data_IF_228324086789
#
_entry.id   IF_228324086789
#
_cell.length_a   1.000
_cell.length_b   1.000
_cell.length_c   1.000
_cell.angle_alpha   90.00
_cell.angle_beta   90.00
_cell.angle_gamma   90.00
#
_symmetry.space_group_name_H-M   'P 1'
#
loop_
_entity.id
_entity.type
_entity.pdbx_description
1 polymer ?
#
# COMPACT_ATOMS: atom_id res chain seq x y z
N UNK A 1 -74.65 34.44 44.55
CA UNK A 1 -75.00 34.32 45.40
C UNK A 1 -74.26 32.86 46.11
N UNK A 2 -73.58 33.00 47.21
CA UNK A 2 -73.50 31.40 48.36
C UNK A 2 -72.68 30.40 47.50
N UNK A 3 -71.14 30.44 47.56
CA UNK A 3 -70.87 29.79 48.93
C UNK A 3 -71.12 28.07 49.01
N UNK A 4 -70.27 27.57 49.64
CA UNK A 4 -69.59 26.55 50.05
C UNK A 4 -68.72 25.34 49.71
N UNK A 5 -67.66 25.68 49.96
CA UNK A 5 -66.68 24.82 50.22
C UNK A 5 -67.07 24.09 51.69
N UNK A 6 -66.26 22.68 52.26
CA UNK A 6 -65.42 22.49 52.59
C UNK A 6 -64.90 20.87 52.85
N UNK A 7 -63.72 20.70 52.91
CA UNK A 7 -62.97 19.11 53.65
C UNK A 7 -63.55 18.19 53.03
N UNK A 8 -62.83 16.68 53.16
CA UNK A 8 -61.66 16.87 54.33
C UNK A 8 -60.93 15.56 53.36
N UNK A 9 -59.34 15.47 53.25
CA UNK A 9 -58.95 14.22 53.54
C UNK A 9 -59.33 12.79 53.33
N UNK A 10 -58.59 11.55 52.82
CA UNK A 10 -57.94 10.68 53.27
C UNK A 10 -57.32 10.08 51.98
N UNK A 11 -55.48 9.89 52.22
CA UNK A 11 -54.61 9.81 51.76
C UNK A 11 -54.40 8.29 51.25
N UNK A 12 -53.42 7.72 50.60
CA UNK A 12 -52.57 6.36 50.07
C UNK A 12 -53.30 5.36 49.48
N UNK A 13 -52.40 5.43 48.06
CA UNK A 13 -52.48 3.90 47.46
C UNK A 13 -52.45 3.43 45.70
N UNK A 14 -51.03 4.47 45.61
CA UNK A 14 -50.38 4.29 44.54
C UNK A 14 -49.80 2.57 43.74
N UNK A 15 -50.79 2.19 43.20
CA UNK A 15 -49.84 1.44 42.29
C UNK A 15 -50.40 1.41 40.43
N UNK A 16 -49.77 1.52 40.01
CA UNK A 16 -49.55 1.42 38.48
C UNK A 16 -50.29 0.31 37.54
N UNK A 17 -51.38 0.84 36.48
CA UNK A 17 -51.33 0.05 35.29
C UNK A 17 -50.81 0.93 34.46
N UNK A 18 -49.55 0.00 33.88
CA UNK A 18 -48.73 0.62 32.73
C UNK A 18 -49.58 -0.53 31.72
N UNK A 19 -50.35 0.13 31.05
CA UNK A 19 -50.43 -0.92 29.49
C UNK A 19 -49.38 -0.31 28.84
N UNK A 20 -48.88 -1.51 28.50
CA UNK A 20 -48.21 -2.10 26.89
C UNK A 20 -48.53 -1.85 25.90
N UNK A 21 -48.24 0.00 25.42
CA UNK A 21 -48.62 0.30 24.03
C UNK A 21 -46.92 -0.41 23.03
N UNK A 22 -47.54 -1.30 22.56
CA UNK A 22 -46.56 -2.05 21.30
C UNK A 22 -46.07 -0.67 20.24
N UNK A 23 -45.16 -0.05 20.84
CA UNK A 23 -44.44 0.92 19.23
C UNK A 23 -43.71 -0.25 18.67
N UNK A 24 -44.13 -0.37 17.55
CA UNK A 24 -43.71 -1.05 16.78
C UNK A 24 -42.31 0.26 16.34
N UNK A 25 -41.04 -0.22 16.59
CA UNK A 25 -40.25 0.52 16.32
C UNK A 25 -39.93 0.09 14.58
N UNK A 26 -39.61 0.50 13.83
CA UNK A 26 -39.24 0.41 12.80
C UNK A 26 -38.18 -0.52 12.12
N UNK A 27 -38.13 -1.58 11.46
CA UNK A 27 -36.97 -2.75 11.72
C UNK A 27 -36.45 -2.47 10.95
N UNK A 28 -35.01 -1.55 10.92
CA UNK A 28 -34.30 -1.75 9.46
C UNK A 28 -33.53 -2.96 9.01
N UNK A 29 -33.61 -2.99 7.81
CA UNK A 29 -33.47 -4.49 7.63
C UNK A 29 -31.93 -4.55 7.59
N UNK A 30 -32.08 -5.68 8.31
CA UNK A 30 -30.60 -6.52 8.56
C UNK A 30 -30.54 -6.81 7.13
N UNK A 31 -29.37 -5.92 6.13
CA UNK A 31 -28.97 -6.84 4.85
C UNK A 31 -27.89 -7.65 5.62
N UNK A 32 -27.96 -9.05 5.58
CA UNK A 32 -27.36 -10.24 5.88
C UNK A 32 -26.30 -10.03 4.71
N UNK A 33 -25.47 -9.19 4.17
CA UNK A 33 -24.22 -9.68 3.97
C UNK A 33 -23.58 -10.60 4.43
N UNK A 34 -24.00 -11.81 3.82
CA UNK A 34 -23.80 -13.01 3.54
C UNK A 34 -21.96 -12.53 2.77
N UNK A 35 -21.01 -12.33 3.42
CA UNK A 35 -19.63 -11.94 2.53
C UNK A 35 -19.48 -13.14 1.65
N UNK A 36 -19.76 -12.79 0.40
CA UNK A 36 -19.56 -13.62 -0.91
C UNK A 36 -17.95 -14.11 -0.56
N UNK A 37 -17.48 -15.99 -0.71
CA UNK A 37 -16.15 -15.95 -0.33
C UNK A 37 -15.53 -14.94 -1.74
N UNK A 38 -14.36 -14.42 -1.36
CA UNK A 38 -14.16 -13.65 -2.18
C UNK A 38 -13.13 -14.90 -2.84
N UNK A 39 -13.78 -15.13 -4.33
CA UNK A 39 -13.09 -16.13 -5.17
C UNK A 39 -12.19 -15.20 -5.60
N UNK A 40 -10.46 -15.19 -5.86
CA UNK A 40 -9.31 -14.58 -6.38
C UNK A 40 -9.43 -13.72 -8.07
N UNK A 41 -10.67 -13.53 -8.23
CA UNK A 41 -10.77 -13.30 -9.39
C UNK A 41 -12.08 -11.72 -8.85
N UNK A 42 -12.46 -11.45 -7.54
CA UNK A 42 -13.53 -10.38 -7.38
C UNK A 42 -12.41 -8.89 -7.33
N UNK A 43 -11.24 -9.40 -7.05
CA UNK A 43 -10.18 -8.11 -6.64
C UNK A 43 -9.59 -7.64 -7.95
N UNK A 44 -10.08 -6.38 -8.32
CA UNK A 44 -9.85 -5.01 -9.26
C UNK A 44 -8.23 -4.74 -8.98
N UNK A 45 -7.34 -4.83 -10.05
CA UNK A 45 -6.48 -4.53 -9.66
C UNK A 45 -5.67 -3.50 -10.70
N UNK A 46 -4.60 -2.62 -10.37
CA UNK A 46 -3.93 -0.98 -11.03
C UNK A 46 -3.64 -1.83 -12.44
N UNK A 47 -3.24 -3.26 -12.72
CA UNK A 47 -2.62 -3.97 -13.99
C UNK A 47 -3.60 -4.89 -14.40
N UNK A 48 -3.46 -5.15 -15.34
CA UNK A 48 -4.14 -6.17 -16.06
C UNK A 48 -2.69 -7.50 -16.48
N UNK A 49 -3.39 -8.58 -16.08
CA UNK A 49 -2.40 -9.70 -16.47
C UNK A 49 -1.25 -9.63 -17.70
N UNK A 50 -2.26 -9.09 -18.74
CA UNK A 50 -1.33 -8.60 -19.44
C UNK A 50 -0.10 -7.43 -19.70
N UNK A 51 -0.45 -6.47 -19.04
CA UNK A 51 0.65 -5.63 -18.91
C UNK A 51 1.59 -5.92 -17.58
N UNK A 52 1.16 -7.03 -16.56
CA UNK A 52 2.28 -7.52 -15.66
C UNK A 52 3.19 -8.33 -16.18
N UNK A 53 2.19 -8.79 -17.05
CA UNK A 53 3.71 -9.74 -17.68
C UNK A 53 4.38 -9.13 -18.93
N UNK A 54 4.25 -8.27 -19.40
CA UNK A 54 4.87 -7.30 -20.46
C UNK A 54 6.13 -6.64 -19.41
N UNK A 55 5.55 -6.04 -18.50
CA UNK A 55 6.67 -5.83 -17.07
C UNK A 55 7.95 -6.17 -16.80
N UNK A 56 7.22 -7.53 -16.46
CA UNK A 56 7.85 -8.48 -15.83
C UNK A 56 8.96 -9.05 -16.86
N UNK A 57 8.22 -9.29 -18.16
CA UNK A 57 9.10 -9.81 -19.44
C UNK A 57 10.44 -8.71 -19.76
N UNK A 58 10.22 -7.21 -19.64
CA UNK A 58 10.80 -6.43 -19.88
C UNK A 58 12.10 -6.32 -18.77
N UNK A 59 11.40 -6.57 -17.55
CA UNK A 59 12.36 -6.24 -16.70
C UNK A 59 12.96 -7.91 -15.82
N UNK A 60 13.05 -8.77 -17.09
CA UNK A 60 13.68 -10.22 -17.08
C UNK A 60 13.47 -11.01 -15.58
N UNK A 61 12.15 -10.76 -15.11
CA UNK A 61 12.01 -11.43 -13.64
C UNK A 61 11.39 -12.44 -13.86
N UNK A 62 12.08 -13.15 -13.62
CA UNK A 62 11.55 -14.96 -13.47
C UNK A 62 12.31 -15.96 -12.42
N UNK A 63 11.56 -17.19 -12.02
CA UNK A 63 12.45 -18.00 -11.27
C UNK A 63 13.12 -18.81 -11.82
N UNK A 64 13.56 -18.43 -13.30
CA UNK A 64 14.68 -18.86 -14.26
C UNK A 64 15.93 -18.18 -14.36
N UNK A 65 15.00 -16.95 -14.39
CA UNK A 65 16.69 -15.40 -14.08
C UNK A 65 16.96 -15.41 -12.82
N UNK A 66 16.42 -15.79 -11.53
CA UNK A 66 16.81 -15.06 -10.25
C UNK A 66 17.77 -16.56 -9.80
N UNK A 67 19.24 -16.08 -9.80
CA UNK A 67 20.17 -16.49 -8.97
C UNK A 67 19.32 -17.42 -7.76
N UNK A 68 19.91 -19.04 -7.76
CA UNK A 68 19.20 -19.54 -6.85
C UNK A 68 20.16 -19.28 -5.11
N UNK A 69 19.86 -19.69 -4.18
CA UNK A 69 20.07 -18.84 -2.94
C UNK A 69 22.02 -19.91 -2.77
N UNK A 70 22.36 -20.61 -3.38
CA UNK A 70 23.32 -21.88 -3.46
C UNK A 70 24.29 -21.48 -4.70
N UNK A 71 23.74 -20.03 -5.82
CA UNK A 71 24.88 -19.97 -6.80
C UNK A 71 25.29 -18.37 -6.77
N UNK A 72 25.32 -18.25 -5.21
CA UNK A 72 25.68 -16.70 -4.47
C UNK A 72 27.41 -17.23 -4.29
N UNK A 73 28.52 -16.40 -4.13
CA UNK A 73 29.75 -16.60 -4.09
C UNK A 73 29.95 -17.16 -2.31
N UNK A 74 30.66 -18.17 -2.62
CA UNK A 74 31.13 -18.91 -1.41
C UNK A 74 31.50 -18.39 -0.14
N UNK A 75 31.93 -17.13 -0.23
CA UNK A 75 32.08 -16.04 0.92
C UNK A 75 30.94 -15.65 1.53
N UNK A 76 29.21 -15.83 1.28
CA UNK A 76 28.63 -15.53 1.91
C UNK A 76 27.90 -17.06 2.09
N UNK A 77 28.37 -17.78 3.16
CA UNK A 77 28.42 -19.10 4.34
C UNK A 77 26.94 -18.22 5.06
N UNK A 78 26.31 -18.21 4.80
CA UNK A 78 25.31 -18.46 5.57
C UNK A 78 23.60 -17.96 5.14
N UNK A 79 22.48 -19.02 5.31
CA UNK A 79 21.11 -18.63 4.85
C UNK A 79 21.09 -16.86 4.87
N UNK A 80 20.19 -16.84 3.49
CA UNK A 80 19.83 -15.31 2.62
C UNK A 80 20.53 -14.35 3.38
N UNK A 81 21.28 -13.75 3.56
CA UNK A 81 21.62 -12.26 4.33
C UNK A 81 20.34 -10.90 4.03
N UNK A 82 19.59 -11.13 5.10
CA UNK A 82 18.34 -10.42 5.74
C UNK A 82 19.34 -8.72 6.13
N UNK A 83 20.42 -9.16 6.52
CA UNK A 83 21.22 -8.19 7.30
C UNK A 83 22.53 -7.83 6.47
N UNK A 84 22.61 -8.00 5.66
CA UNK A 84 23.72 -7.42 4.51
C UNK A 84 23.29 -5.93 3.73
N UNK A 85 24.33 -5.27 4.01
CA UNK A 85 23.76 -3.62 3.00
C UNK A 85 23.91 -3.86 1.67
N UNK A 86 24.90 -4.32 1.68
CA UNK A 86 25.32 -4.58 0.34
C UNK A 86 24.00 -5.52 -0.88
N UNK A 87 24.12 -4.91 -2.37
CA UNK A 87 23.12 -4.53 -2.76
C UNK A 87 23.49 -5.79 -3.75
N UNK A 88 22.93 -6.99 -3.95
CA UNK A 88 23.16 -7.85 -4.67
C UNK A 88 21.97 -8.15 -6.09
N UNK A 89 22.57 -7.72 -7.17
CA UNK A 89 21.59 -8.07 -8.29
C UNK A 89 22.66 -8.65 -9.77
N UNK A 90 22.68 -9.82 -9.43
CA UNK A 90 23.62 -10.73 -9.98
C UNK A 90 22.78 -11.10 -11.76
N UNK A 91 21.91 -11.30 -11.67
CA UNK A 91 21.10 -11.20 -12.96
C UNK A 91 20.94 -9.60 -13.97
N UNK A 92 21.73 -8.84 -13.11
CA UNK A 92 21.81 -7.35 -13.94
C UNK A 92 20.08 -6.89 -14.35
N UNK A 93 19.19 -6.87 -13.75
CA UNK A 93 18.19 -6.70 -13.72
C UNK A 93 17.57 -5.26 -13.14
N UNK A 94 18.35 -4.71 -12.66
CA UNK A 94 17.70 -3.41 -11.59
C UNK A 94 17.23 -3.96 -10.71
N UNK A 95 16.58 -5.18 -9.61
CA UNK A 95 16.25 -5.33 -9.15
C UNK A 95 17.19 -6.17 -8.19
N UNK A 96 16.93 -6.07 -6.49
CA UNK A 96 17.50 -6.80 -5.84
C UNK A 96 17.07 -8.44 -5.94
N UNK A 97 17.86 -9.29 -5.98
CA UNK A 97 17.94 -10.68 -6.59
C UNK A 97 17.04 -11.03 -4.74
N UNK A 98 17.46 -11.01 -3.72
CA UNK A 98 16.63 -11.53 -2.55
C UNK A 98 15.27 -10.42 -2.68
N UNK A 99 14.74 -9.49 -2.77
CA UNK A 99 13.39 -8.77 -3.22
C UNK A 99 12.84 -9.28 -4.16
N UNK A 100 13.46 -9.53 -5.31
CA UNK A 100 12.69 -10.45 -6.89
C UNK A 100 12.80 -11.78 -6.34
N UNK A 101 13.29 -12.60 -5.75
CA UNK A 101 13.08 -13.87 -4.98
C UNK A 101 12.04 -13.69 -4.20
N UNK A 102 11.46 -12.85 -2.81
CA UNK A 102 10.88 -12.59 -2.13
C UNK A 102 9.71 -12.65 -2.91
N UNK A 103 9.21 -11.90 -3.80
CA UNK A 103 8.35 -11.00 -5.01
C UNK A 103 7.35 -12.22 -5.37
N UNK A 104 8.20 -13.09 -6.20
CA UNK A 104 7.99 -14.76 -6.77
C UNK A 104 7.54 -15.68 -5.83
N UNK A 105 8.12 -15.99 -4.92
CA UNK A 105 7.91 -16.86 -3.46
C UNK A 105 6.44 -16.69 -2.93
N UNK A 106 6.26 -15.17 -2.78
CA UNK A 106 5.37 -14.07 -2.05
C UNK A 106 3.64 -14.18 -2.60
N UNK A 107 3.53 -13.96 -3.96
CA UNK A 107 2.73 -13.29 -4.89
C UNK A 107 2.70 -14.38 -5.67
N UNK A 108 1.06 -14.79 -5.87
CA UNK A 108 0.66 -15.91 -6.58
C UNK A 108 -0.06 -14.96 -8.37
N UNK A 109 -0.27 -13.78 -8.01
CA UNK A 109 -0.39 -12.53 -8.95
C UNK A 109 0.69 -12.20 -9.96
N UNK A 110 0.77 -12.58 -11.09
CA UNK A 110 1.78 -11.84 -11.96
C UNK A 110 1.23 -10.09 -11.41
N UNK A 111 0.28 -9.96 -11.35
CA UNK A 111 0.09 -8.19 -11.11
C UNK A 111 0.76 -7.48 -9.98
N UNK A 112 0.47 -8.71 -8.62
CA UNK A 112 1.41 -8.13 -7.36
C UNK A 112 2.66 -7.89 -7.59
N UNK A 113 3.41 -8.91 -8.68
CA UNK A 113 5.06 -9.20 -8.32
C UNK A 113 5.11 -7.75 -9.40
N UNK A 114 4.18 -7.76 -10.61
CA UNK A 114 4.70 -6.66 -11.40
C UNK A 114 4.46 -5.09 -10.77
N UNK A 115 3.90 -5.03 -9.79
CA UNK A 115 3.28 -4.05 -9.02
C UNK A 115 4.77 -3.02 -8.08
N UNK A 116 5.03 -5.02 -7.10
CA UNK A 116 6.36 -5.21 -6.22
C UNK A 116 7.61 -4.47 -6.88
N UNK A 117 7.66 -4.73 -8.68
CA UNK A 117 9.15 -4.61 -9.15
C UNK A 117 8.91 -2.53 -9.49
N UNK A 118 7.64 -2.29 -9.90
CA UNK A 118 7.41 -1.08 -10.27
C UNK A 118 7.38 0.12 -8.92
N UNK A 119 7.04 -0.60 -7.51
CA UNK A 119 7.73 0.22 -6.49
C UNK A 119 9.16 -0.31 -6.08
N UNK A 120 10.01 -1.09 -6.64
CA UNK A 120 11.01 -1.10 -5.95
C UNK A 120 12.12 -0.11 -7.25
N UNK A 121 11.56 0.32 -8.52
CA UNK A 121 11.99 0.68 -9.09
C UNK A 121 11.96 2.43 -8.82
N UNK A 122 10.59 2.33 -8.50
CA UNK A 122 10.30 4.05 -7.33
C UNK A 122 11.21 3.76 -6.53
N UNK A 123 11.53 3.07 -5.36
CA UNK A 123 12.16 3.53 -4.32
C UNK A 123 13.50 3.51 -4.49
N UNK A 124 14.07 2.77 -5.78
CA UNK A 124 15.23 3.11 -6.04
C UNK A 124 15.69 4.46 -6.06
N UNK A 125 15.09 5.11 -7.09
CA UNK A 125 14.90 6.54 -7.31
C UNK A 125 15.00 7.35 -6.23
N UNK A 126 14.22 7.07 -5.24
CA UNK A 126 13.90 7.60 -3.64
C UNK A 126 15.20 7.71 -3.28
N UNK A 127 15.90 6.56 -3.16
CA UNK A 127 16.83 6.28 -1.83
C UNK A 127 17.89 6.89 -2.82
N UNK A 128 18.20 7.21 -3.93
CA UNK A 128 19.38 8.14 -4.81
C UNK A 128 19.60 9.43 -4.10
N UNK A 129 18.56 9.73 -4.13
CA UNK A 129 18.48 10.96 -3.61
C UNK A 129 18.77 11.10 -2.39
N UNK A 130 19.10 10.58 -1.21
CA UNK A 130 19.90 10.56 -0.16
C UNK A 130 21.17 11.26 -0.70
N UNK A 131 22.17 10.48 -1.01
CA UNK A 131 23.63 10.41 -1.95
C UNK A 131 23.63 11.65 -2.84
N UNK A 132 22.49 11.85 -3.36
CA UNK A 132 22.38 13.30 -4.23
C UNK A 132 22.93 14.44 -3.91
N UNK A 133 23.95 14.89 -4.45
CA UNK A 133 24.58 16.16 -4.01
C UNK A 133 24.53 17.21 -5.21
N UNK A 134 23.58 17.09 -5.94
CA UNK A 134 23.50 18.21 -7.16
C UNK A 134 21.77 18.54 -6.68
N UNK A 135 21.19 19.47 -7.05
CA UNK A 135 20.09 20.57 -6.20
C UNK A 135 18.86 19.51 -7.08
N UNK A 136 17.85 19.32 -6.16
CA UNK A 136 16.92 18.14 -6.48
C UNK A 136 15.89 19.13 -6.98
N UNK A 137 15.11 19.11 -8.00
CA UNK A 137 13.85 19.86 -8.27
C UNK A 137 12.96 19.97 -7.46
N UNK A 138 11.99 20.72 -7.11
CA UNK A 138 11.02 20.97 -6.27
C UNK A 138 10.15 19.24 -7.11
N UNK A 139 9.60 19.95 -8.21
CA UNK A 139 8.64 19.21 -9.30
C UNK A 139 9.15 17.36 -8.84
N UNK A 140 10.71 16.98 -8.73
CA UNK A 140 10.98 15.94 -8.67
C UNK A 140 10.70 15.70 -7.04
N UNK A 141 10.62 16.22 -6.12
CA UNK A 141 10.91 15.88 -5.00
C UNK A 141 9.16 15.54 -4.42
N UNK A 142 8.24 16.64 -5.05
CA UNK A 142 6.78 16.66 -4.98
C UNK A 142 6.52 15.19 -6.14
N UNK A 143 7.02 14.51 -7.07
CA UNK A 143 6.90 13.45 -7.94
C UNK A 143 7.45 12.01 -6.97
N UNK A 144 8.21 12.44 -6.41
CA UNK A 144 8.91 11.36 -5.67
C UNK A 144 7.96 10.73 -4.25
N UNK A 145 8.13 11.48 -3.32
CA UNK A 145 6.88 11.81 -2.38
C UNK A 145 5.27 11.35 -2.67
N UNK A 146 5.11 12.08 -3.45
CA UNK A 146 3.25 11.99 -4.11
C UNK A 146 3.51 10.19 -4.51
N UNK A 147 4.42 9.62 -5.16
CA UNK A 147 4.22 8.12 -5.77
C UNK A 147 4.40 7.47 -4.46
N UNK A 148 5.40 7.93 -3.60
CA UNK A 148 5.73 7.08 -3.02
C UNK A 148 4.27 6.94 -1.48
N UNK A 149 3.63 7.75 -1.02
CA UNK A 149 2.60 7.70 -0.81
C UNK A 149 1.33 7.18 -1.13
N UNK A 150 0.94 7.29 -2.93
CA UNK A 150 0.07 6.47 -3.64
C UNK A 150 0.62 4.96 -3.50
N UNK A 151 1.80 3.92 -3.45
CA UNK A 151 2.02 3.23 -3.49
C UNK A 151 1.87 2.38 -2.15
N UNK A 152 1.83 3.05 -0.98
CA UNK A 152 1.68 2.38 -0.06
C UNK A 152 0.27 2.26 0.45
N UNK A 153 -0.53 3.44 0.16
CA UNK A 153 -2.07 3.52 0.28
C UNK A 153 -2.69 2.54 -0.25
N UNK A 154 -2.06 2.44 -1.99
CA UNK A 154 -2.94 1.25 -2.50
C UNK A 154 -2.25 0.00 -2.24
N UNK A 155 -1.12 -0.71 -1.87
CA UNK A 155 -1.25 -1.43 -0.90
C UNK A 155 -1.71 -1.50 0.54
N UNK A 156 -2.08 -0.50 1.12
CA UNK A 156 -2.71 -0.90 2.22
C UNK A 156 -4.47 -0.70 2.01
N UNK A 157 -4.74 -0.44 0.74
CA UNK A 157 -6.54 -0.33 0.58
C UNK A 157 -6.16 -1.92 -0.38
N UNK A 158 -6.03 -2.45 -1.23
CA UNK A 158 -5.74 -3.91 -1.87
C UNK A 158 -5.78 -4.68 -0.21
N UNK A 159 -4.85 -4.58 0.72
CA UNK A 159 -4.67 -5.67 1.88
C UNK A 159 -6.24 -5.37 2.83
N UNK A 160 -6.94 -4.72 2.52
CA UNK A 160 -8.24 -4.49 3.06
C UNK A 160 -9.33 -5.54 2.27
N UNK A 161 -8.86 -5.72 0.92
CA UNK A 161 -9.90 -6.79 0.23
C UNK A 161 -9.41 -7.92 0.24
N UNK A 162 -7.80 -8.11 0.06
CA UNK A 162 -6.98 -9.33 -0.17
C UNK A 162 -5.99 -9.76 1.13
N UNK A 163 -6.69 -10.09 2.42
CA UNK A 163 -5.98 -10.31 3.57
C UNK A 163 -4.54 -10.98 3.32
N UNK A 164 -4.45 -11.95 2.36
CA UNK A 164 -3.36 -12.59 2.01
C UNK A 164 -2.57 -11.73 1.11
N UNK A 165 -2.45 -10.41 1.08
CA UNK A 165 -1.68 -9.29 0.39
C UNK A 165 -0.70 -8.86 1.37
N UNK A 166 0.54 -9.30 1.37
CA UNK A 166 1.59 -8.40 2.32
C UNK A 166 1.99 -7.51 1.48
N UNK A 167 2.73 -6.26 2.16
CA UNK A 167 3.09 -4.90 1.54
C UNK A 167 4.61 -5.37 1.22
N UNK A 168 5.37 -5.39 0.23
CA UNK A 168 6.60 -5.11 0.15
C UNK A 168 7.59 -4.43 0.35
N UNK A 169 7.34 -3.53 1.03
CA UNK A 169 8.10 -2.20 1.16
C UNK A 169 9.00 -2.68 2.53
N UNK A 170 8.53 -3.33 3.46
CA UNK A 170 9.56 -4.39 4.49
C UNK A 170 10.38 -5.32 3.96
N UNK A 171 10.10 -5.87 2.62
CA UNK A 171 10.85 -6.86 2.46
C UNK A 171 11.81 -5.45 1.45
N UNK A 172 11.66 -5.04 1.40
CA UNK A 172 12.34 -4.02 -0.02
C UNK A 172 13.45 -3.34 1.21
N UNK A 173 13.16 -2.78 1.80
CA UNK A 173 13.81 -2.05 3.26
C UNK A 173 14.26 -2.96 4.62
N UNK A 174 14.38 -4.14 4.37
CA UNK A 174 14.73 -5.06 5.24
C UNK A 174 15.54 -4.67 6.29
N UNK A 175 16.65 -3.85 5.79
CA UNK A 175 17.82 -3.56 7.24
C UNK A 175 17.73 -2.02 7.71
N UNK A 176 18.31 -2.01 9.18
CA UNK A 176 18.41 -0.52 9.87
C UNK A 176 18.84 0.03 8.89
N UNK A 177 19.97 0.38 8.11
CA UNK A 177 20.50 1.36 7.62
C UNK A 177 19.46 0.78 6.32
N UNK A 178 19.07 0.15 5.57
CA UNK A 178 18.27 0.56 4.53
C UNK A 178 17.03 1.44 4.59
N UNK A 179 16.53 1.56 6.11
CA UNK A 179 15.37 1.95 7.08
C UNK A 179 15.90 3.79 7.07
N UNK A 180 17.18 3.23 7.35
CA UNK A 180 17.76 5.11 8.32
C UNK A 180 18.12 5.62 6.81
N UNK A 181 18.15 5.42 5.27
CA UNK A 181 18.28 5.67 4.08
C UNK A 181 17.15 6.07 3.59
N UNK A 182 15.99 5.24 3.63
CA UNK A 182 14.63 5.80 3.26
C UNK A 182 14.36 6.94 3.98
N UNK A 183 14.54 7.11 5.60
CA UNK A 183 13.64 8.08 6.05
C UNK A 183 14.18 9.39 5.91
N UNK A 184 15.88 9.21 6.08
CA UNK A 184 16.92 10.48 5.06
C UNK A 184 16.50 10.92 3.65
N UNK A 185 16.57 10.15 2.68
CA UNK A 185 15.83 10.53 1.97
C UNK A 185 14.23 11.36 1.86
N UNK A 186 13.04 10.57 2.13
CA UNK A 186 11.97 11.27 2.27
C UNK A 186 12.37 12.64 3.35
N UNK A 187 12.70 12.83 4.52
CA UNK A 187 13.16 14.21 4.96
C UNK A 187 14.14 15.22 3.94
N UNK A 188 14.67 14.90 3.23
CA UNK A 188 15.71 15.97 2.59
C UNK A 188 14.56 16.42 1.48
N UNK A 189 13.54 15.55 0.90
CA UNK A 189 12.70 15.79 -0.02
C UNK A 189 11.16 16.57 0.48
N UNK A 190 10.88 16.30 1.67
CA UNK A 190 10.02 16.81 2.42
C UNK A 190 10.84 18.68 2.99
N UNK A 191 11.75 18.61 3.10
CA UNK A 191 12.23 20.05 3.41
C UNK A 191 12.20 20.95 2.16
N UNK A 192 12.56 20.21 0.92
CA UNK A 192 12.41 20.99 -0.39
C UNK A 192 11.17 21.30 -0.66
N UNK A 193 10.13 20.35 -0.49
CA UNK A 193 8.73 20.56 -0.63
C UNK A 193 8.19 21.89 0.25
N UNK A 194 9.23 21.63 1.84
CA UNK A 194 7.83 22.81 3.12
C UNK A 194 8.24 24.16 2.19
N UNK A 195 9.54 24.51 1.62
CA UNK A 195 9.90 25.34 1.11
C UNK A 195 9.19 26.13 -0.09
N UNK A 196 7.93 24.95 -0.34
CA UNK A 196 7.22 25.07 -1.74
C UNK A 196 6.07 26.12 -1.49
N UNK A 197 5.89 27.29 -2.55
CA UNK A 197 4.68 28.23 -2.31
C UNK A 197 3.49 27.54 -2.90
N UNK A 198 3.55 26.50 -3.34
CA UNK A 198 2.43 25.24 -3.56
C UNK A 198 1.91 24.60 -2.92
N UNK A 199 0.32 24.58 -3.11
CA UNK A 199 -0.25 23.68 -2.63
C UNK A 199 0.17 22.19 -3.10
N UNK A 200 0.30 20.70 -2.36
CA UNK A 200 0.89 19.83 -2.91
C UNK A 200 -0.94 19.11 -2.90
N UNK A 201 -1.59 18.40 -4.03
CA UNK A 201 -2.47 17.81 -3.89
C UNK A 201 -2.57 15.92 -4.35
N UNK A 202 -2.48 15.56 -3.61
CA UNK A 202 -2.58 14.17 -3.40
C UNK A 202 -3.83 13.24 -4.74
N UNK A 203 -3.13 12.32 -5.11
CA UNK A 203 -3.96 11.75 -6.08
C UNK A 203 -5.54 11.08 -5.02
N UNK A 204 -6.71 11.29 -5.28
CA UNK A 204 -7.77 10.52 -5.41
C UNK A 204 -7.45 8.81 -5.51
N UNK A 205 -7.32 8.55 -6.04
CA UNK A 205 -7.33 7.41 -6.74
C UNK A 205 -5.65 6.55 -6.45
N UNK A 206 -5.10 6.00 -5.48
CA UNK A 206 -3.82 5.45 -5.14
C UNK A 206 -3.21 4.99 -5.69
N UNK A 207 -3.84 3.62 -6.02
CA UNK A 207 -3.60 2.54 -7.26
C UNK A 207 -3.40 2.91 -8.28
N UNK A 208 -4.22 3.86 -9.15
CA UNK A 208 -4.03 4.36 -10.48
C UNK A 208 -2.97 4.77 -10.67
N UNK A 209 -1.60 5.02 -9.79
CA UNK A 209 -0.13 5.29 -9.51
C UNK A 209 0.57 4.20 -10.05
N UNK A 210 -0.25 3.04 -10.37
CA UNK A 210 0.73 1.81 -10.76
C UNK A 210 0.88 1.75 -12.12
N UNK A 211 -0.48 1.87 -12.89
CA UNK A 211 -0.71 2.35 -14.14
C UNK A 211 0.32 3.29 -14.93
N UNK A 212 0.51 4.43 -13.70
CA UNK A 212 1.01 5.84 -14.45
C UNK A 212 2.84 5.42 -14.15
N UNK A 213 3.40 4.52 -13.33
CA UNK A 213 5.03 4.19 -13.78
C UNK A 213 5.07 2.58 -14.85
N UNK A 214 3.74 1.69 -14.88
CA UNK A 214 3.73 1.34 -15.58
C UNK A 214 4.03 1.83 -17.03
N UNK A 215 3.49 2.43 -17.42
CA UNK A 215 3.44 3.38 -18.86
C UNK A 215 4.85 4.21 -18.76
N UNK A 216 5.19 4.88 -18.01
CA UNK A 216 6.71 5.88 -18.24
C UNK A 216 7.67 4.36 -18.01
N UNK A 217 7.37 3.23 -17.52
CA UNK A 217 8.76 2.22 -17.49
C UNK A 217 8.60 1.13 -19.44
N UNK A 218 7.50 1.56 -19.48
CA UNK A 218 7.38 1.13 -21.15
C UNK A 218 7.70 1.92 -22.39
N UNK A 219 7.40 3.02 -22.35
CA UNK A 219 7.59 4.49 -22.93
C UNK A 219 8.84 4.49 -22.69
N UNK A 220 9.99 4.76 -21.82
CA UNK A 220 11.57 4.65 -22.18
C UNK A 220 11.98 3.71 -22.45
N UNK A 221 10.93 2.46 -22.97
CA UNK A 221 12.12 1.69 -23.78
C UNK A 221 11.86 1.72 -25.09
N UNK A 222 10.54 2.38 -25.80
CA UNK A 222 10.51 2.53 -27.09
C UNK A 222 11.33 3.75 -27.57
N UNK A 223 12.08 4.42 -26.82
CA UNK A 223 12.62 5.97 -27.24
C UNK A 223 13.87 5.31 -27.41
N UNK A 224 14.66 3.90 -26.37
CA UNK A 224 15.71 3.86 -26.28
C UNK A 224 16.44 2.46 -27.22
N UNK A 225 15.64 1.96 -27.93
CA UNK A 225 15.89 1.19 -29.24
C UNK A 225 15.69 1.82 -31.08
#
# INVERSE_FOLDING_TARGET
MHLSSPLALLFYGATSLIAELAFATPMKPIIKLTPHPITQHTIELPLNEYHSLEILALKKVSSSQVPRPYDMPQNTQSSLPIDTDTVIDINHNNIRDDYERLLLTQYQRPEYVAMGVLAAAHWDRLIATHNQKERILLITAITLITNNIAINQCYYSLQQIDNTLVSPILNYFNTERRITIKDQAEEKLLNIIATSPFNITFEPQPCQRFTLLAESMLQTTFTSL
#
